data_IF_874368779503
#
_entry.id   IF_874368779503
#
_cell.length_a   1.000
_cell.length_b   1.000
_cell.length_c   1.000
_cell.angle_alpha   90.00
_cell.angle_beta   90.00
_cell.angle_gamma   90.00
#
_symmetry.space_group_name_H-M   'P 1'
#
loop_
_entity.id
_entity.type
_entity.pdbx_description
1 polymer ?
#
# COMPACT_ATOMS: atom_id res chain seq x y z
N UNK A 1 13.23 14.81 -5.54
CA UNK A 1 13.25 13.32 -4.75
C UNK A 1 11.97 13.00 -5.18
N UNK A 2 12.12 11.47 -6.47
CA UNK A 2 10.74 10.81 -5.87
C UNK A 2 10.91 9.58 -5.28
N UNK A 3 9.79 9.71 -4.41
CA UNK A 3 9.64 8.51 -3.38
C UNK A 3 9.01 7.40 -3.87
N UNK A 4 9.75 5.87 -3.70
CA UNK A 4 9.16 5.00 -3.76
C UNK A 4 7.89 5.02 -2.49
N UNK A 5 6.73 4.77 -3.15
CA UNK A 5 5.66 3.65 -1.64
C UNK A 5 5.46 2.67 -2.03
N UNK A 6 5.21 1.60 -0.93
CA UNK A 6 4.18 0.42 -0.96
C UNK A 6 3.01 0.46 -0.63
N UNK A 7 2.16 0.18 -1.69
CA UNK A 7 0.47 0.55 -0.93
C UNK A 7 0.27 -1.31 -0.93
N UNK A 8 -0.95 -1.26 0.27
CA UNK A 8 -1.81 -2.34 0.48
C UNK A 8 -3.16 -1.81 0.00
N UNK A 9 -3.80 -2.02 -0.69
CA UNK A 9 -4.62 -1.99 -0.67
C UNK A 9 -6.06 -2.80 -1.90
N UNK A 10 -7.14 -2.87 -1.66
CA UNK A 10 -7.89 -3.41 -2.77
C UNK A 10 -7.85 -3.10 -3.92
N UNK A 11 -7.75 -3.83 -4.95
CA UNK A 11 -7.19 -3.38 -6.26
C UNK A 11 -8.54 -3.53 -7.17
N UNK A 12 -8.60 -2.60 -8.30
CA UNK A 12 -8.90 -2.32 -9.64
C UNK A 12 -7.87 -3.96 -10.35
N UNK A 13 -8.82 -4.38 -11.80
CA UNK A 13 -7.78 -4.73 -12.63
C UNK A 13 -7.06 -4.32 -13.07
N UNK A 14 -7.57 -2.50 -13.24
CA UNK A 14 -6.73 -1.20 -13.85
C UNK A 14 -5.68 -1.62 -13.18
N UNK A 15 -5.23 -1.05 -12.07
CA UNK A 15 -4.17 -0.99 -10.74
C UNK A 15 -2.90 -1.74 -11.08
N UNK A 16 -3.17 -3.09 -11.24
CA UNK A 16 -2.33 -4.38 -11.25
C UNK A 16 -1.05 -3.67 -12.52
N UNK A 17 -2.09 -3.31 -13.83
CA UNK A 17 -1.74 -3.05 -15.32
C UNK A 17 -0.75 -1.99 -15.13
N UNK A 18 -0.68 -0.65 -14.31
CA UNK A 18 -0.33 0.23 -14.15
C UNK A 18 0.53 0.57 -13.05
N UNK A 19 1.05 -0.42 -12.01
CA UNK A 19 2.02 -0.03 -11.16
C UNK A 19 3.42 0.82 -11.62
N UNK A 20 3.45 1.04 -12.93
CA UNK A 20 4.27 1.58 -13.61
C UNK A 20 4.44 2.85 -14.41
N UNK A 21 3.35 3.76 -14.02
CA UNK A 21 3.42 4.79 -14.40
C UNK A 21 4.22 6.19 -14.08
N UNK A 22 4.63 6.39 -15.44
CA UNK A 22 6.28 7.14 -15.45
C UNK A 22 6.06 8.19 -14.28
N UNK A 23 7.23 8.21 -13.76
CA UNK A 23 7.09 9.66 -12.35
C UNK A 23 6.48 8.89 -11.33
N UNK A 24 5.44 7.93 -11.27
CA UNK A 24 5.32 6.88 -9.59
C UNK A 24 5.69 6.22 -9.24
N UNK A 25 6.58 6.07 -8.43
CA UNK A 25 7.41 4.98 -8.02
C UNK A 25 6.33 4.21 -6.67
N UNK A 26 5.66 3.58 -7.41
CA UNK A 26 4.36 2.51 -6.66
C UNK A 26 4.74 0.93 -6.64
N UNK A 27 4.61 0.20 -5.27
CA UNK A 27 5.02 -0.77 -5.28
C UNK A 27 3.39 -1.31 -5.17
N UNK A 28 3.09 -2.35 -4.82
CA UNK A 28 2.12 -2.82 -4.89
C UNK A 28 2.24 -4.35 -3.50
N UNK A 29 1.79 -4.27 -2.47
CA UNK A 29 2.42 -5.11 -1.45
C UNK A 29 1.34 -6.56 -1.90
N UNK A 30 2.23 -7.42 -1.74
CA UNK A 30 1.58 -8.89 -2.19
C UNK A 30 0.30 -9.55 -1.84
N UNK A 31 -0.12 -10.25 -2.07
CA UNK A 31 -1.16 -11.15 -1.41
C UNK A 31 -0.60 -12.41 -1.34
N UNK A 32 -1.21 -13.40 -0.19
CA UNK A 32 -1.11 -12.31 0.88
C UNK A 32 -0.35 -12.07 2.14
N UNK A 33 -0.66 -11.01 2.73
CA UNK A 33 0.51 -10.42 4.32
C UNK A 33 0.02 -11.65 5.71
N UNK A 34 1.20 -11.52 6.06
CA UNK A 34 1.40 -12.41 7.57
C UNK A 34 0.86 -11.59 8.28
N UNK A 35 0.22 -11.31 8.96
CA UNK A 35 -0.11 -10.35 10.48
C UNK A 35 -0.10 -11.52 11.99
N UNK A 36 1.01 -11.74 12.29
CA UNK A 36 0.94 -12.28 13.53
C UNK A 36 0.83 -13.72 13.11
N UNK A 37 1.34 -14.38 12.14
CA UNK A 37 1.09 -15.74 11.98
C UNK A 37 -0.38 -15.86 11.07
N UNK A 38 -1.02 -15.08 10.70
CA UNK A 38 -2.52 -15.29 10.57
C UNK A 38 -2.26 -14.39 8.88
N UNK A 39 -2.78 -15.56 7.92
CA UNK A 39 -2.55 -15.07 7.03
C UNK A 39 -3.59 -14.36 6.68
N UNK A 40 -3.92 -12.59 5.62
CA UNK A 40 -4.76 -11.89 5.51
C UNK A 40 -4.52 -11.17 3.60
N UNK A 41 -5.49 -11.70 2.65
CA UNK A 41 -5.88 -11.67 1.01
C UNK A 41 -7.01 -10.04 1.33
N UNK A 42 -6.09 -9.74 -0.11
CA UNK A 42 -6.59 -8.42 -0.32
C UNK A 42 -8.46 -8.54 -0.71
N UNK A 43 -8.62 -9.88 -0.64
CA UNK A 43 -10.69 -10.02 -0.81
C UNK A 43 -10.77 -9.76 0.61
N UNK A 44 -10.50 -10.20 1.78
CA UNK A 44 -10.71 -10.38 2.86
C UNK A 44 -10.33 -9.39 3.74
N UNK A 45 -9.07 -8.45 3.40
CA UNK A 45 -9.15 -7.42 4.01
C UNK A 45 -9.63 -5.98 3.34
N UNK A 46 -10.22 -5.10 4.32
CA UNK A 46 -10.79 -4.00 4.00
C UNK A 46 -9.87 -2.89 3.82
N UNK A 47 -8.85 -2.83 4.85
CA UNK A 47 -7.82 -1.85 5.44
C UNK A 47 -7.49 -1.66 4.01
N UNK A 48 -6.46 -0.23 4.01
CA UNK A 48 -6.08 0.55 2.57
C UNK A 48 -4.89 1.25 3.55
N UNK A 49 -3.91 0.86 3.37
CA UNK A 49 -2.36 1.79 3.74
C UNK A 49 -1.03 1.71 2.79
N UNK A 50 -0.14 2.98 3.52
CA UNK A 50 1.26 3.08 2.84
C UNK A 50 2.00 3.45 3.29
N UNK A 51 3.51 2.99 3.10
CA UNK A 51 4.54 2.95 3.92
C UNK A 51 5.90 3.40 2.66
N UNK A 52 6.35 4.78 2.82
CA UNK A 52 7.62 4.88 2.05
C UNK A 52 8.78 3.73 2.11
N UNK A 53 9.21 3.94 0.62
CA UNK A 53 10.35 2.35 0.77
C UNK A 53 11.36 2.86 1.84
N UNK A 54 11.82 4.12 1.89
CA UNK A 54 12.96 4.53 2.68
C UNK A 54 12.36 5.76 3.16
N UNK A 55 11.97 5.93 4.90
CA UNK A 55 11.28 6.20 5.93
C UNK A 55 11.04 5.80 7.23
N UNK A 56 10.13 6.12 8.16
CA UNK A 56 9.45 5.84 9.44
C UNK A 56 8.20 6.78 9.58
N UNK A 57 7.72 6.47 8.51
CA UNK A 57 6.14 6.68 8.58
C UNK A 57 5.11 6.11 7.90
N UNK A 58 4.04 5.62 8.81
CA UNK A 58 2.63 4.69 8.35
C UNK A 58 1.43 5.69 7.57
N UNK A 59 0.94 5.31 6.89
CA UNK A 59 -0.32 5.85 6.93
C UNK A 59 -1.23 4.68 6.71
N UNK A 60 -2.44 5.36 6.90
CA UNK A 60 -3.81 4.60 6.74
C UNK A 60 -4.60 5.78 6.17
N UNK A 61 -5.06 4.97 5.51
CA UNK A 61 -6.59 5.87 4.23
C UNK A 61 -7.84 5.23 3.75
N UNK A 62 -8.47 6.11 3.89
CA UNK A 62 -9.86 5.71 3.37
C UNK A 62 -10.16 5.28 2.27
N UNK A 63 -10.04 5.60 1.38
CA UNK A 63 -10.40 4.96 0.07
C UNK A 63 -8.90 4.25 -0.28
N UNK A 64 -9.47 2.93 -1.03
CA UNK A 64 -8.51 2.28 -2.15
C UNK A 64 -7.68 2.92 -2.67
N UNK A 65 -6.75 2.76 -3.14
CA UNK A 65 -5.91 3.10 -4.43
C UNK A 65 -6.37 2.18 -5.10
N UNK A 66 -6.90 3.25 -6.48
CA UNK A 66 -7.22 3.04 -7.63
C UNK A 66 -6.95 4.02 -8.62
N UNK A 67 -6.90 3.37 -9.72
CA UNK A 67 -6.63 4.23 -11.14
C UNK A 67 -7.52 5.41 -11.30
N UNK A 68 -8.49 4.74 -11.31
CA UNK A 68 -10.22 5.61 -11.24
C UNK A 68 -10.60 5.81 -9.79
N UNK A 69 -10.63 7.06 -9.21
CA UNK A 69 -11.15 7.62 -8.15
C UNK A 69 -12.33 7.94 -8.46
N UNK A 70 -13.58 7.86 -7.42
CA UNK A 70 -14.56 9.18 -7.41
C UNK A 70 -13.95 10.46 -6.61
N UNK A 71 -14.69 11.68 -7.94
CA UNK A 71 -14.70 12.80 -7.23
C UNK A 71 -15.53 12.94 -5.87
N UNK A 72 -14.66 12.27 -4.57
CA UNK A 72 -15.09 12.63 -3.37
C UNK A 72 -13.45 12.56 -2.12
N UNK A 73 -14.37 13.51 -1.47
CA UNK A 73 -13.28 13.95 -0.28
C UNK A 73 -13.15 12.36 0.11
N UNK A 74 -11.65 12.52 0.69
CA UNK A 74 -11.07 11.36 1.32
C UNK A 74 -9.57 11.79 2.09
N UNK A 75 -9.08 10.82 3.20
CA UNK A 75 -8.41 10.99 4.27
C UNK A 75 -7.31 10.09 4.47
N UNK A 76 -6.22 10.35 4.94
CA UNK A 76 -5.04 9.65 5.46
C UNK A 76 -4.89 10.13 7.30
N UNK A 77 -4.70 9.35 7.51
CA UNK A 77 -3.89 9.44 8.94
C UNK A 77 -2.54 8.77 8.70
N UNK A 78 -1.76 9.78 8.76
CA UNK A 78 -0.31 9.33 9.04
C UNK A 78 0.42 9.63 10.47
N UNK A 79 1.12 8.27 11.14
CA UNK A 79 2.00 8.21 12.08
C UNK A 79 3.31 7.63 12.00
N UNK A 80 4.00 8.95 12.28
CA UNK A 80 5.80 8.69 12.39
C UNK A 80 6.40 8.28 13.65
N UNK A 81 6.56 6.73 13.86
CA UNK A 81 6.85 6.14 14.74
C UNK A 81 7.26 4.90 14.12
N UNK A 82 8.62 4.71 14.65
CA UNK A 82 9.88 3.90 13.91
C UNK A 82 9.35 2.19 14.21
N UNK A 83 8.83 1.71 15.15
CA UNK A 83 8.23 0.80 15.29
C UNK A 83 7.18 -0.19 14.80
N UNK A 84 5.71 0.95 14.40
CA UNK A 84 5.16 1.00 13.70
C UNK A 84 5.11 0.93 11.82
N UNK A 85 6.18 1.69 12.43
CA UNK A 85 6.93 1.60 10.25
C UNK A 85 7.58 0.28 9.97
N UNK A 86 8.11 -0.12 11.20
CA UNK A 86 9.43 -1.58 10.96
C UNK A 86 8.45 -2.86 10.89
N UNK A 87 7.30 -2.51 11.58
CA UNK A 87 6.36 -3.31 11.54
C UNK A 87 5.29 -4.01 10.28
N UNK A 88 4.70 -2.72 9.79
CA UNK A 88 4.16 -2.65 8.48
C UNK A 88 5.45 -3.05 7.03
N UNK A 89 6.56 -2.34 7.50
CA UNK A 89 7.61 -2.51 6.33
C UNK A 89 7.74 -4.41 6.07
N UNK A 90 7.95 -5.12 7.36
CA UNK A 90 8.09 -6.08 7.58
C UNK A 90 6.81 -6.73 7.00
N UNK A 91 5.77 -6.49 7.10
CA UNK A 91 4.69 -6.87 6.42
C UNK A 91 4.45 -6.64 4.88
N UNK A 92 4.90 -5.56 4.58
CA UNK A 92 5.51 -5.13 3.40
C UNK A 92 6.32 -5.65 2.26
N UNK A 93 6.67 -6.44 2.77
CA UNK A 93 8.15 -7.26 2.41
C UNK A 93 8.05 -7.92 0.96
N UNK A 94 6.95 -8.98 0.77
CA UNK A 94 6.68 -8.91 -1.23
C UNK A 94 6.17 -7.80 -1.52
N UNK A 95 6.37 -7.69 -2.85
CA UNK A 95 5.80 -6.57 -3.89
C UNK A 95 5.73 -7.52 -4.68
N UNK A 96 4.29 -7.39 -5.72
CA UNK A 96 3.71 -7.69 -6.92
C UNK A 96 4.59 -7.39 -8.09
N UNK A 97 4.87 -8.34 -8.83
CA UNK A 97 5.76 -7.89 -10.37
C UNK A 97 4.34 -7.08 -10.99
N UNK A 98 5.00 -5.76 -11.74
CA UNK A 98 4.01 -5.30 -12.38
C UNK A 98 4.30 -5.80 -13.57
N UNK A 99 3.37 -6.17 -14.02
CA UNK A 99 3.53 -7.06 -15.28
C UNK A 99 2.62 -5.91 -16.27
#
# INVERSE_FOLDING_TARGET
LKKTIKVWSRRDKKLKANCKIPGRQILLVSSPIDINTLASSLENDVTNWLIPENGDIFCAVDKPYAISQKYEPAFAVCIQLANIFARFNTIAANVDSCS
#
